data_IF_355242418814
#
_entry.id   IF_355242418814
#
_cell.length_a   1.000
_cell.length_b   1.000
_cell.length_c   1.000
_cell.angle_alpha   90.00
_cell.angle_beta   90.00
_cell.angle_gamma   90.00
#
_symmetry.space_group_name_H-M   'P 1'
#
loop_
_entity.id
_entity.type
_entity.pdbx_description
1 polymer ?
#
# COMPACT_ATOMS: atom_id res chain seq x y z
N UNK A 1 -80.77 0.45 -15.18
CA UNK A 1 -79.76 -0.22 -14.77
C UNK A 1 -79.40 -0.97 -15.95
N UNK A 2 -78.12 -1.62 -15.64
CA UNK A 2 -76.88 -2.45 -15.95
C UNK A 2 -76.58 -2.45 -17.65
N UNK A 3 -75.86 -2.22 -18.28
CA UNK A 3 -75.20 -2.79 -19.15
C UNK A 3 -74.05 -1.63 -19.60
N UNK A 4 -73.01 -1.77 -18.65
CA UNK A 4 -71.21 -1.38 -19.91
C UNK A 4 -70.60 -2.12 -18.67
N UNK A 5 -70.07 -3.03 -18.69
CA UNK A 5 -68.72 -3.45 -18.05
C UNK A 5 -68.15 -4.48 -18.86
N UNK A 6 -67.71 -4.51 -19.40
CA UNK A 6 -66.52 -5.46 -20.50
C UNK A 6 -66.32 -4.56 -21.50
N UNK A 7 -65.54 -4.05 -22.41
CA UNK A 7 -64.70 -4.46 -22.23
C UNK A 7 -63.26 -3.31 -22.17
N UNK A 8 -62.60 -3.47 -21.05
CA UNK A 8 -60.73 -2.63 -20.76
C UNK A 8 -59.83 -3.47 -20.25
N UNK A 9 -60.02 -4.85 -20.06
CA UNK A 9 -59.03 -5.21 -19.28
C UNK A 9 -57.62 -5.94 -20.70
N UNK A 10 -57.06 -4.85 -20.98
CA UNK A 10 -56.46 -5.71 -22.17
C UNK A 10 -55.44 -4.46 -23.10
N UNK A 11 -54.77 -3.54 -22.12
CA UNK A 11 -53.52 -2.77 -22.86
C UNK A 11 -52.57 -2.03 -21.60
N UNK A 12 -52.23 -2.21 -20.36
CA UNK A 12 -51.57 -2.04 -19.57
C UNK A 12 -50.58 -2.44 -18.86
N UNK A 13 -50.34 -4.08 -19.62
CA UNK A 13 -48.92 -4.68 -18.81
C UNK A 13 -47.65 -4.66 -19.50
N UNK A 14 -47.72 -3.95 -20.32
CA UNK A 14 -46.46 -3.11 -21.41
C UNK A 14 -46.18 -1.70 -21.71
N UNK A 15 -45.92 -1.03 -20.28
CA UNK A 15 -44.99 -0.15 -20.30
C UNK A 15 -44.02 0.05 -18.70
N UNK A 16 -43.92 -1.38 -18.54
CA UNK A 16 -42.93 -1.26 -17.36
C UNK A 16 -41.76 -2.12 -18.21
N UNK A 17 -41.33 -2.02 -18.95
CA UNK A 17 -40.42 -2.78 -19.47
C UNK A 17 -39.14 -1.39 -20.23
N UNK A 18 -39.28 -0.39 -20.17
CA UNK A 18 -37.85 0.80 -20.53
C UNK A 18 -37.72 1.68 -19.90
N UNK A 19 -38.35 1.79 -18.74
CA UNK A 19 -37.65 2.58 -17.72
C UNK A 19 -36.52 1.78 -16.39
N UNK A 20 -36.16 1.45 -16.67
CA UNK A 20 -34.49 1.14 -15.96
C UNK A 20 -33.76 1.63 -16.79
N UNK A 21 -33.22 2.88 -17.02
CA UNK A 21 -32.43 3.33 -16.88
C UNK A 21 -31.19 3.37 -15.17
N UNK A 22 -30.91 2.25 -14.98
CA UNK A 22 -29.78 2.31 -13.83
C UNK A 22 -29.64 3.40 -13.32
N UNK A 23 -29.67 3.91 -12.29
CA UNK A 23 -28.75 4.81 -12.43
C UNK A 23 -27.31 4.59 -12.00
N UNK A 24 -26.56 5.63 -12.91
CA UNK A 24 -25.12 4.94 -12.88
C UNK A 24 -24.66 6.00 -11.79
N UNK A 25 -24.73 5.46 -10.95
CA UNK A 25 -24.23 5.93 -9.11
C UNK A 25 -23.71 4.82 -8.27
N UNK A 26 -22.74 4.20 -8.40
CA UNK A 26 -22.06 3.14 -7.42
C UNK A 26 -22.80 4.07 -6.20
N UNK A 27 -23.05 3.89 -4.99
CA UNK A 27 -23.22 3.95 -4.22
C UNK A 27 -22.32 4.62 -3.11
N UNK A 28 -20.93 3.62 -3.74
CA UNK A 28 -19.75 3.39 -3.15
C UNK A 28 -18.62 4.12 -3.30
N UNK A 29 -19.02 5.28 -4.76
CA UNK A 29 -18.31 6.19 -4.62
C UNK A 29 -18.00 7.23 -3.98
N UNK A 30 -16.94 8.00 -3.88
CA UNK A 30 -16.83 9.30 -3.05
C UNK A 30 -17.40 10.15 -3.55
N UNK A 31 -18.01 10.91 -2.25
CA UNK A 31 -19.52 12.01 -2.65
C UNK A 31 -18.30 12.97 -3.23
N UNK A 32 -18.90 13.86 -3.98
CA UNK A 32 -18.68 15.08 -4.54
C UNK A 32 -19.18 16.26 -3.74
N UNK A 33 -18.13 17.49 -3.74
CA UNK A 33 -18.48 18.42 -2.79
C UNK A 33 -19.75 18.92 -2.54
N UNK A 34 -20.71 18.65 -3.67
CA UNK A 34 -21.97 19.12 -3.64
C UNK A 34 -23.05 18.41 -3.16
N UNK A 35 -23.04 16.76 -3.29
CA UNK A 35 -23.48 16.08 -2.81
C UNK A 35 -22.96 16.24 -1.20
N UNK A 36 -21.99 16.48 -0.87
CA UNK A 36 -21.55 16.68 0.12
C UNK A 36 -22.03 17.79 1.08
N UNK A 37 -21.85 18.97 0.67
CA UNK A 37 -22.82 20.18 0.87
C UNK A 37 -24.20 20.29 1.07
N UNK A 38 -25.11 19.40 0.03
CA UNK A 38 -26.74 18.68 0.34
C UNK A 38 -26.40 17.88 1.78
N UNK A 39 -25.62 17.00 1.93
CA UNK A 39 -26.08 15.93 3.00
C UNK A 39 -25.99 16.75 4.10
N UNK A 40 -24.72 18.11 4.22
CA UNK A 40 -24.50 18.89 5.38
C UNK A 40 -26.20 19.85 5.91
N UNK A 41 -26.66 20.47 4.72
CA UNK A 41 -27.66 21.06 4.92
C UNK A 41 -29.07 20.16 5.44
N UNK A 42 -29.00 18.95 4.72
CA UNK A 42 -30.03 17.83 5.85
C UNK A 42 -29.66 17.39 6.81
N UNK A 43 -28.60 17.50 7.21
CA UNK A 43 -28.22 16.98 8.58
C UNK A 43 -27.99 18.69 9.80
N UNK A 44 -27.73 19.64 8.92
CA UNK A 44 -27.79 20.52 10.27
C UNK A 44 -28.84 21.47 9.90
N UNK A 45 -29.74 21.59 8.83
CA UNK A 45 -31.09 22.49 8.46
C UNK A 45 -32.00 21.68 9.01
N UNK A 46 -32.10 20.17 8.55
CA UNK A 46 -33.42 19.62 8.38
C UNK A 46 -33.17 18.14 9.78
N UNK A 47 -32.42 18.53 10.47
CA UNK A 47 -32.23 17.67 11.54
C UNK A 47 -32.07 16.40 11.51
N UNK A 48 -32.11 15.76 10.05
CA UNK A 48 -32.12 14.50 9.28
C UNK A 48 -31.08 13.03 10.03
N UNK A 49 -31.70 11.93 10.40
CA UNK A 49 -30.91 10.95 10.68
C UNK A 49 -30.47 10.21 9.62
N UNK A 50 -29.01 9.94 9.64
CA UNK A 50 -27.97 9.39 8.88
C UNK A 50 -28.74 8.41 7.34
N UNK A 51 -29.93 7.68 8.02
CA UNK A 51 -30.68 6.44 7.04
C UNK A 51 -31.62 7.58 6.40
N UNK A 52 -32.12 8.63 6.74
CA UNK A 52 -33.08 9.85 6.03
C UNK A 52 -32.24 10.34 4.91
N UNK A 53 -31.18 10.15 5.43
CA UNK A 53 -30.41 11.23 4.42
C UNK A 53 -29.69 10.86 3.05
N UNK A 54 -29.22 9.14 3.56
CA UNK A 54 -28.63 8.35 2.85
C UNK A 54 -29.85 7.86 1.59
N UNK A 55 -31.41 7.59 2.22
CA UNK A 55 -32.21 7.69 1.19
C UNK A 55 -32.24 8.97 -0.01
N UNK A 56 -32.07 10.00 0.86
CA UNK A 56 -32.34 11.15 0.06
C UNK A 56 -31.88 11.84 -1.06
N UNK A 57 -30.34 10.99 -0.69
CA UNK A 57 -29.16 11.17 -1.34
C UNK A 57 -29.18 10.08 -2.29
N UNK A 58 -29.37 9.09 -2.07
CA UNK A 58 -29.29 8.12 -3.00
C UNK A 58 -28.23 7.10 -2.91
N UNK A 59 -27.49 7.49 -1.75
CA UNK A 59 -26.31 6.78 -1.12
C UNK A 59 -26.30 5.97 0.00
N UNK A 60 -25.17 5.24 0.31
CA UNK A 60 -25.28 4.55 1.68
C UNK A 60 -24.73 4.74 2.53
N UNK A 61 -25.36 4.57 4.05
CA UNK A 61 -25.29 5.32 5.01
C UNK A 61 -23.87 5.40 5.58
N UNK A 62 -22.95 4.39 5.54
CA UNK A 62 -21.68 4.59 5.32
C UNK A 62 -20.96 5.87 4.34
N UNK A 63 -21.12 5.93 3.75
CA UNK A 63 -21.23 7.22 2.41
C UNK A 63 -21.03 8.33 3.26
N UNK A 64 -22.77 8.45 3.47
CA UNK A 64 -23.07 9.79 4.38
C UNK A 64 -22.14 10.13 5.98
N UNK A 65 -22.18 9.31 6.50
CA UNK A 65 -21.17 8.84 8.21
C UNK A 65 -19.86 9.88 7.35
N UNK A 66 -19.35 9.10 6.36
CA UNK A 66 -17.85 9.05 6.14
C UNK A 66 -17.65 10.89 5.78
N UNK A 67 -18.75 10.96 4.66
CA UNK A 67 -18.52 12.72 3.96
C UNK A 67 -18.95 13.86 5.35
N UNK A 68 -19.61 13.26 6.02
CA UNK A 68 -20.13 14.12 7.43
C UNK A 68 -18.70 14.37 8.17
N UNK A 69 -18.39 12.97 8.89
CA UNK A 69 -17.13 13.24 9.49
C UNK A 69 -16.14 13.99 8.79
N UNK A 70 -15.89 13.76 7.42
CA UNK A 70 -14.83 15.15 6.85
C UNK A 70 -15.20 16.35 7.01
N UNK A 71 -14.25 17.72 7.56
CA UNK A 71 -14.85 19.01 7.70
C UNK A 71 -14.10 19.08 6.19
N UNK A 72 -15.66 19.81 5.28
CA UNK A 72 -15.79 20.80 4.22
C UNK A 72 -14.73 21.52 3.84
N UNK A 73 -14.09 21.89 4.85
CA UNK A 73 -12.80 22.97 4.55
C UNK A 73 -11.96 22.17 4.10
N UNK A 74 -11.37 22.55 2.42
CA UNK A 74 -9.72 22.30 1.97
C UNK A 74 -8.74 23.04 2.27
N UNK A 75 -9.12 23.55 3.50
CA UNK A 75 -7.79 23.89 4.44
C UNK A 75 -7.20 22.40 5.12
N UNK A 76 -6.96 21.53 4.33
CA UNK A 76 -6.63 20.51 4.68
C UNK A 76 -5.41 21.38 5.37
N UNK A 77 -5.21 20.49 6.56
CA UNK A 77 -4.15 20.40 8.07
C UNK A 77 -2.67 20.08 7.14
N UNK A 78 -2.25 21.01 7.25
CA UNK A 78 -1.36 20.81 5.85
C UNK A 78 -0.67 19.62 5.71
N UNK A 79 -0.59 19.37 4.74
CA UNK A 79 0.04 17.86 4.11
C UNK A 79 1.03 17.77 4.85
N UNK A 80 1.51 17.06 5.93
CA UNK A 80 2.09 17.02 6.81
C UNK A 80 3.62 16.94 5.64
N UNK A 81 4.31 18.14 5.91
CA UNK A 81 5.75 18.15 4.91
C UNK A 81 5.90 16.53 4.55
N UNK A 82 6.56 16.17 3.34
CA UNK A 82 7.08 14.58 2.92
C UNK A 82 7.78 15.02 3.59
N UNK A 83 8.56 13.60 4.70
CA UNK A 83 9.32 13.27 5.56
C UNK A 83 10.61 13.39 4.80
N UNK A 84 12.36 14.12 4.85
CA UNK A 84 12.84 13.94 4.14
C UNK A 84 13.71 12.54 3.75
N UNK A 85 13.86 12.27 2.44
CA UNK A 85 14.38 11.06 2.07
C UNK A 85 15.48 10.89 3.01
N UNK A 86 15.98 9.50 3.35
CA UNK A 86 17.05 8.67 3.46
C UNK A 86 18.05 8.77 2.65
N UNK A 87 19.50 9.48 2.30
CA UNK A 87 20.51 9.03 1.50
C UNK A 87 21.14 7.75 1.55
N UNK A 88 21.89 7.17 0.66
CA UNK A 88 22.32 6.27 0.17
C UNK A 88 23.43 6.05 1.58
N UNK A 89 23.75 7.19 2.18
CA UNK A 89 25.19 7.55 3.24
C UNK A 89 24.10 7.28 4.89
N UNK A 90 23.28 7.57 4.78
CA UNK A 90 22.48 7.41 5.76
C UNK A 90 22.15 5.83 6.08
N UNK A 91 21.59 5.13 4.98
CA UNK A 91 21.17 3.33 4.72
C UNK A 91 22.37 2.82 5.15
N UNK A 92 23.82 3.34 4.45
CA UNK A 92 24.60 2.50 4.59
C UNK A 92 25.22 2.56 6.22
N UNK A 93 25.35 3.86 7.00
CA UNK A 93 25.08 3.91 8.20
C UNK A 93 24.18 3.50 9.41
N UNK A 94 23.21 3.36 8.74
CA UNK A 94 21.68 2.19 9.48
C UNK A 94 22.19 0.89 9.62
N UNK A 95 22.74 0.23 8.46
CA UNK A 95 23.05 -1.10 8.27
C UNK A 95 24.43 -1.19 8.79
N UNK A 96 25.04 -0.52 8.75
CA UNK A 96 26.25 -0.73 9.62
C UNK A 96 26.54 -0.63 11.19
N UNK A 97 25.50 -0.26 11.70
CA UNK A 97 25.53 0.21 13.02
C UNK A 97 24.50 -0.83 14.07
N UNK A 98 23.25 -1.29 12.78
CA UNK A 98 22.48 -2.92 13.34
C UNK A 98 23.55 -3.75 13.06
N UNK A 99 24.44 -3.83 11.96
CA UNK A 99 25.23 -5.46 11.35
C UNK A 99 26.00 -5.67 12.52
N UNK A 100 27.02 -4.65 12.25
CA UNK A 100 28.36 -4.42 12.99
C UNK A 100 28.10 -4.31 14.52
N UNK A 101 27.46 -3.56 14.66
CA UNK A 101 27.58 -2.81 16.05
C UNK A 101 26.63 -3.47 16.75
N UNK A 102 25.72 -4.01 16.62
CA UNK A 102 24.36 -4.88 17.23
C UNK A 102 23.43 -3.68 17.79
N UNK A 103 23.85 -2.58 17.83
CA UNK A 103 22.41 -1.49 18.12
C UNK A 103 21.09 -1.71 18.08
N UNK A 104 20.50 -1.16 18.48
CA UNK A 104 18.74 -1.00 18.64
C UNK A 104 18.90 -0.21 17.49
N UNK A 105 17.50 0.19 16.86
CA UNK A 105 16.82 1.21 15.84
C UNK A 105 17.04 2.57 17.04
N UNK A 106 16.39 2.62 18.25
CA UNK A 106 16.62 3.72 19.08
C UNK A 106 17.66 4.92 18.90
N UNK A 107 19.19 3.29 19.43
CA UNK A 107 20.63 4.13 19.71
C UNK A 107 20.89 4.19 18.22
N UNK A 108 20.93 3.97 17.26
CA UNK A 108 21.02 4.36 16.18
C UNK A 108 20.45 5.57 15.67
N UNK A 109 19.02 6.22 15.92
CA UNK A 109 18.37 6.85 15.77
C UNK A 109 18.92 8.64 17.12
N UNK A 110 19.68 7.99 17.82
CA UNK A 110 19.86 8.88 18.83
C UNK A 110 21.12 9.23 18.17
N UNK A 111 22.20 8.67 17.64
CA UNK A 111 23.14 8.95 16.63
C UNK A 111 22.89 9.52 15.02
N UNK A 112 22.03 9.22 14.89
CA UNK A 112 21.15 10.17 13.85
C UNK A 112 20.34 11.25 13.94
N UNK A 113 20.67 12.42 14.63
CA UNK A 113 20.16 13.65 15.33
C UNK A 113 19.27 14.08 14.51
N UNK A 114 18.86 13.89 13.24
CA UNK A 114 17.45 14.15 12.47
C UNK A 114 16.51 13.52 12.00
N UNK A 115 16.74 12.09 12.89
CA UNK A 115 16.07 10.60 12.11
C UNK A 115 15.11 10.43 13.47
N UNK A 116 13.90 9.90 12.93
CA UNK A 116 13.02 9.38 14.55
C UNK A 116 13.61 7.84 14.49
N UNK A 117 13.58 7.24 15.79
CA UNK A 117 13.68 5.65 15.66
C UNK A 117 12.64 4.62 15.16
N UNK A 118 11.56 5.70 14.99
CA UNK A 118 10.26 4.80 13.49
C UNK A 118 11.03 4.90 12.45
N UNK A 119 11.33 6.16 12.00
CA UNK A 119 11.82 6.33 10.43
C UNK A 119 12.59 5.11 10.23
N UNK A 120 13.83 5.28 11.51
CA UNK A 120 14.75 4.50 11.15
C UNK A 120 14.60 2.99 10.92
N UNK A 121 13.49 2.37 12.21
CA UNK A 121 13.17 1.20 11.88
C UNK A 121 12.55 0.74 10.62
N UNK A 122 12.21 1.23 10.03
CA UNK A 122 10.81 1.55 8.93
C UNK A 122 11.92 1.16 8.23
N UNK A 123 13.10 1.92 7.67
CA UNK A 123 13.81 2.16 6.59
C UNK A 123 14.94 0.74 6.78
N UNK A 124 15.36 0.59 7.98
CA UNK A 124 15.48 -0.89 7.79
C UNK A 124 14.88 -1.97 8.11
N UNK A 125 14.27 -1.99 8.05
CA UNK A 125 13.14 -3.08 8.18
C UNK A 125 12.65 -3.14 6.48
N UNK A 126 12.31 -2.09 5.55
CA UNK A 126 12.15 -2.01 4.25
C UNK A 126 13.62 -2.31 3.49
N UNK A 127 14.62 -1.93 4.14
CA UNK A 127 16.30 -2.72 3.39
C UNK A 127 16.17 -3.70 4.16
N UNK A 128 15.60 -4.57 4.83
CA UNK A 128 15.94 -5.89 4.97
C UNK A 128 16.49 -6.44 3.66
N UNK A 129 17.59 -6.57 3.54
CA UNK A 129 18.57 -7.01 2.48
C UNK A 129 17.52 -7.25 0.91
N UNK A 130 17.55 -5.94 0.24
CA UNK A 130 17.89 -6.15 -0.97
C UNK A 130 20.03 -5.98 -1.42
N UNK A 131 19.81 -8.09 -1.53
CA UNK A 131 20.97 -8.68 -1.92
C UNK A 131 21.97 -7.84 -2.18
N UNK A 132 22.55 -6.75 -1.97
CA UNK A 132 23.52 -5.67 -1.84
C UNK A 132 24.79 -5.77 -1.15
N UNK A 133 24.70 -7.41 -0.98
CA UNK A 133 26.06 -8.14 -1.03
C UNK A 133 25.61 -8.92 -2.63
N UNK A 134 25.10 -8.13 -3.32
CA UNK A 134 25.31 -8.40 -4.99
C UNK A 134 26.75 -8.82 -5.03
N UNK A 135 26.80 -10.19 -4.80
CA UNK A 135 28.27 -10.57 -5.42
C UNK A 135 28.41 -9.58 -6.40
N UNK A 136 29.91 -8.80 -6.28
CA UNK A 136 30.18 -8.33 -7.81
C UNK A 136 30.53 -8.48 -8.92
N UNK A 137 30.20 -8.29 -10.11
CA UNK A 137 30.96 -9.61 -11.46
C UNK A 137 31.99 -10.33 -11.04
N UNK A 138 33.14 -9.76 -10.20
CA UNK A 138 34.29 -10.02 -9.82
C UNK A 138 34.48 -11.44 -9.10
N UNK A 139 33.50 -10.96 -7.43
CA UNK A 139 33.43 -11.96 -6.39
C UNK A 139 32.48 -13.12 -7.38
N UNK A 140 31.16 -12.82 -8.20
CA UNK A 140 30.35 -14.01 -8.43
C UNK A 140 31.22 -15.15 -9.86
N UNK A 141 32.37 -14.12 -10.51
CA UNK A 141 33.39 -14.68 -11.11
C UNK A 141 34.23 -15.72 -9.82
N UNK A 142 34.75 -15.35 -9.41
CA UNK A 142 35.90 -15.73 -8.44
C UNK A 142 35.25 -17.08 -7.54
N UNK A 143 33.53 -17.27 -7.38
CA UNK A 143 32.70 -18.13 -6.46
C UNK A 143 33.13 -18.88 -7.78
N UNK A 144 32.73 -18.89 -9.15
CA UNK A 144 32.75 -19.92 -10.16
C UNK A 144 34.13 -20.60 -9.87
N UNK A 145 35.27 -19.60 -10.03
CA UNK A 145 36.33 -20.14 -10.23
C UNK A 145 37.19 -21.19 -8.88
N UNK A 146 36.90 -20.78 -8.09
CA UNK A 146 37.06 -21.78 -6.76
C UNK A 146 36.59 -23.24 -6.48
N UNK A 147 34.90 -22.82 -7.07
CA UNK A 147 34.10 -24.01 -7.37
C UNK A 147 34.52 -24.83 -8.89
N UNK A 148 34.67 -24.37 -9.47
CA UNK A 148 35.00 -25.15 -11.18
C UNK A 148 35.93 -25.99 -10.59
N UNK A 149 37.19 -25.86 -10.13
CA UNK A 149 37.74 -26.69 -9.49
C UNK A 149 37.67 -27.63 -8.84
N UNK A 150 36.88 -28.05 -8.02
CA UNK A 150 35.93 -28.77 -7.36
C UNK A 150 36.89 -28.70 -5.60
N UNK A 151 38.12 -28.34 -5.67
CA UNK A 151 38.66 -28.84 -4.50
C UNK A 151 38.64 -27.72 -3.47
N UNK A 152 37.95 -26.60 -3.61
CA UNK A 152 37.37 -26.26 -2.00
C UNK A 152 36.13 -26.37 -2.12
N UNK A 153 35.42 -26.51 -0.77
CA UNK A 153 33.93 -26.63 0.14
C UNK A 153 33.64 -25.12 -0.02
N UNK A 154 32.35 -24.83 0.46
CA UNK A 154 32.02 -23.70 0.53
C UNK A 154 32.45 -23.11 2.17
N UNK A 155 32.45 -24.32 2.86
CA UNK A 155 33.23 -24.01 4.49
C UNK A 155 34.36 -23.30 4.01
N UNK A 156 35.55 -23.52 3.29
CA UNK A 156 36.21 -23.07 2.94
C UNK A 156 36.57 -22.09 2.28
N UNK A 157 35.69 -21.20 0.97
CA UNK A 157 35.65 -20.40 0.34
C UNK A 157 34.83 -19.52 1.28
N UNK A 158 34.20 -19.25 2.58
CA UNK A 158 33.61 -18.28 3.09
C UNK A 158 35.03 -17.20 3.95
N UNK A 159 36.32 -18.02 4.21
CA UNK A 159 37.76 -17.90 4.86
C UNK A 159 37.92 -16.33 3.76
N UNK A 160 37.89 -16.63 2.42
CA UNK A 160 37.90 -16.10 1.35
C UNK A 160 37.38 -14.42 1.11
N UNK A 161 36.20 -15.21 1.24
CA UNK A 161 34.88 -14.15 1.38
C UNK A 161 34.10 -13.46 2.71
N UNK A 162 34.94 -12.31 3.41
CA UNK A 162 34.61 -11.98 4.42
C UNK A 162 33.32 -11.09 4.71
N UNK A 163 32.96 -12.07 6.14
CA UNK A 163 31.08 -11.19 5.96
C UNK A 163 30.17 -11.95 5.13
N UNK A 164 30.63 -13.18 4.50
CA UNK A 164 29.43 -14.20 3.99
C UNK A 164 29.27 -15.23 4.87
N UNK A 165 28.35 -16.14 4.45
CA UNK A 165 28.29 -17.60 4.98
C UNK A 165 28.47 -18.68 4.07
N UNK A 166 28.54 -19.29 3.89
CA UNK A 166 28.70 -21.19 3.35
C UNK A 166 27.43 -21.08 2.26
N UNK A 167 26.50 -20.87 3.30
CA UNK A 167 24.76 -21.32 2.97
C UNK A 167 24.70 -20.02 1.37
N UNK A 168 25.01 -19.01 1.94
CA UNK A 168 24.84 -18.01 0.88
C UNK A 168 25.50 -17.92 -0.53
N UNK A 169 26.83 -18.73 -0.14
CA UNK A 169 27.56 -18.42 -1.18
C UNK A 169 27.09 -19.85 -2.35
N UNK A 170 26.64 -20.92 -1.27
CA UNK A 170 26.31 -22.39 -2.17
C UNK A 170 24.92 -21.67 -2.97
N UNK A 171 23.90 -21.00 -2.54
CA UNK A 171 23.04 -20.48 -3.15
C UNK A 171 22.95 -19.43 -4.12
N UNK A 172 23.98 -18.78 -4.24
CA UNK A 172 24.37 -17.58 -5.26
C UNK A 172 25.31 -18.73 -6.09
N UNK A 173 25.68 -19.21 -6.16
CA UNK A 173 26.48 -20.47 -7.14
C UNK A 173 25.53 -21.25 -7.76
N UNK A 174 24.74 -21.81 -7.32
CA UNK A 174 22.95 -22.66 -7.87
C UNK A 174 23.06 -21.62 -8.72
N UNK A 175 22.63 -20.51 -8.03
CA UNK A 175 21.76 -19.43 -9.26
C UNK A 175 22.82 -18.93 -10.65
N UNK A 176 23.74 -18.56 -10.45
CA UNK A 176 25.03 -18.62 -11.14
C UNK A 176 25.29 -19.80 -12.24
N UNK A 177 25.30 -20.76 -12.07
CA UNK A 177 25.20 -22.19 -12.97
C UNK A 177 24.01 -22.57 -13.46
N UNK A 178 22.72 -22.72 -12.86
CA UNK A 178 21.24 -23.01 -13.66
C UNK A 178 20.88 -21.79 -14.39
N UNK A 179 21.33 -20.50 -14.31
CA UNK A 179 21.08 -19.86 -14.73
C UNK A 179 20.27 -19.58 -16.49
N UNK A 180 21.58 -20.79 -17.20
CA UNK A 180 21.92 -20.02 -18.49
C UNK A 180 20.43 -21.14 -19.30
N UNK A 181 19.48 -20.45 -19.32
CA UNK A 181 18.60 -20.34 -20.82
C UNK A 181 18.36 -19.22 -22.01
#
# INVERSE_FOLDING_TARGET
MAQALQVFLGTMRSQWRHMRTKPERSPNRTATSAERLQMISLRNDQMLRLAQIAIRTGRSTTAVRRALRSPLNTERKPLKKPARPYTQAEDGEIIRLREQDGLTYAQIAARMQERSAKGVQHRGATRKVNNSLSYTKDEAGELIRLRKDGRLSFAQIVELFPGRNAMALNDKHLHLTKGGK
#
